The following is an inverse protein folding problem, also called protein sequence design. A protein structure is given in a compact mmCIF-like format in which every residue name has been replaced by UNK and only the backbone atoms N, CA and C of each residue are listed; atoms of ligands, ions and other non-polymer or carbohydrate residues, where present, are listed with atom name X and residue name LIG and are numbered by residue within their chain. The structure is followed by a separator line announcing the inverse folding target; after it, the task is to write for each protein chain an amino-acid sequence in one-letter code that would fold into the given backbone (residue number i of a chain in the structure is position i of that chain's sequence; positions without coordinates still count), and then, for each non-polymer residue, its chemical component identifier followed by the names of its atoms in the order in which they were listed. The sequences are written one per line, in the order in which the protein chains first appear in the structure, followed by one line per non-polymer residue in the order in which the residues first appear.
data_IF_881207900254
#
_entry.id   IF_881207900254
#
_cell.length_a   1.000
_cell.length_b   1.000
_cell.length_c   1.000
_cell.angle_alpha   90.00
_cell.angle_beta   90.00
_cell.angle_gamma   90.00
#
_symmetry.space_group_name_H-M   'P 1'
#
loop_
_entity.id
_entity.type
_entity.pdbx_description
1 polymer ?
#
# COMPACT_ATOMS: atom_id res chain seq x y z
N UNK A 1 5.28 4.41 -2.90
CA UNK A 1 3.87 3.57 -2.58
C UNK A 1 3.89 4.90 -1.52
N UNK A 2 2.03 4.20 -0.85
CA UNK A 2 1.66 5.20 -0.46
C UNK A 2 1.34 5.92 0.64
N UNK A 3 1.34 4.84 1.49
CA UNK A 3 2.02 4.75 2.76
C UNK A 3 0.34 5.36 3.93
N UNK A 4 -0.66 4.91 3.17
CA UNK A 4 -1.62 5.25 4.09
C UNK A 4 -2.51 4.02 5.16
N UNK A 5 -1.93 2.72 4.72
CA UNK A 5 -2.30 1.57 5.43
C UNK A 5 -1.07 1.55 6.78
N UNK A 6 -1.34 2.63 8.03
CA UNK A 6 -0.45 2.64 9.08
C UNK A 6 -1.52 2.70 10.14
N UNK A 7 -0.55 1.94 11.11
CA UNK A 7 -0.92 2.32 12.78
C UNK A 7 -1.65 3.88 13.06
N UNK A 8 -2.76 4.10 14.15
CA UNK A 8 -2.83 5.08 14.64
C UNK A 8 -2.17 4.92 16.20
N UNK A 9 -1.03 5.97 16.34
CA UNK A 9 0.21 5.68 17.14
C UNK A 9 -0.29 6.21 18.51
N UNK A 10 -1.05 7.10 18.61
CA UNK A 10 -1.40 7.66 20.28
C UNK A 10 -2.81 6.56 20.67
N UNK A 11 -3.61 5.70 19.74
CA UNK A 11 -4.37 4.64 20.32
C UNK A 11 -3.79 3.70 20.95
N UNK A 12 -2.44 3.19 20.36
CA UNK A 12 -1.58 1.75 20.26
C UNK A 12 -0.56 1.80 21.96
N UNK A 13 -1.48 0.68 22.60
CA UNK A 13 -0.13 0.31 23.71
C UNK A 13 1.26 0.25 23.48
N UNK A 14 2.20 0.91 23.89
CA UNK A 14 3.64 1.28 23.46
C UNK A 14 4.14 0.05 23.18
N UNK A 15 3.91 -1.21 24.10
CA UNK A 15 4.45 -2.95 23.15
C UNK A 15 4.10 -3.03 22.38
N UNK A 16 2.44 -2.62 21.35
CA UNK A 16 2.05 -2.86 20.73
C UNK A 16 2.94 -2.28 19.31
N UNK A 17 3.05 -0.55 19.14
CA UNK A 17 3.97 0.22 18.86
C UNK A 17 4.98 -0.54 18.27
N UNK A 18 6.17 -0.70 19.57
CA UNK A 18 7.00 -1.43 19.45
C UNK A 18 7.26 -2.58 18.09
N UNK A 19 6.13 -3.62 18.46
CA UNK A 19 6.07 -4.60 17.47
C UNK A 19 5.90 -4.46 16.57
N UNK A 20 5.02 -3.63 15.84
CA UNK A 20 4.72 -2.72 14.94
C UNK A 20 6.24 -2.27 14.22
N UNK A 21 7.04 -1.56 14.81
CA UNK A 21 8.23 -0.81 14.18
C UNK A 21 9.23 -2.09 14.53
N UNK A 22 9.54 -3.21 15.08
CA UNK A 22 10.34 -4.54 14.74
C UNK A 22 9.83 -5.50 13.33
N UNK A 23 8.38 -5.24 13.07
CA UNK A 23 8.22 -5.51 11.84
C UNK A 23 8.42 -5.16 10.57
N UNK A 24 8.34 -3.78 10.72
CA UNK A 24 8.69 -2.87 9.62
C UNK A 24 10.18 -2.84 9.41
N UNK A 25 11.01 -3.33 10.42
CA UNK A 25 12.44 -2.68 10.50
C UNK A 25 12.72 -4.70 9.99
N UNK A 26 12.11 -5.29 10.18
CA UNK A 26 12.52 -6.91 10.04
C UNK A 26 12.16 -6.54 8.22
N UNK A 27 10.99 -5.73 7.80
CA UNK A 27 10.77 -6.09 6.21
C UNK A 27 11.48 -5.62 5.73
N UNK A 28 12.52 -4.20 6.14
CA UNK A 28 13.60 -3.62 5.56
C UNK A 28 14.49 -4.00 5.61
N UNK A 29 14.98 -4.97 6.37
CA UNK A 29 16.07 -5.64 6.59
C UNK A 29 16.11 -7.20 5.61
N UNK A 30 14.50 -7.80 5.26
CA UNK A 30 14.21 -8.85 4.39
C UNK A 30 14.45 -8.18 2.85
N UNK A 31 14.49 -7.05 2.47
CA UNK A 31 14.58 -6.57 1.94
C UNK A 31 15.56 -6.50 1.32
N UNK A 32 16.57 -5.99 1.83
CA UNK A 32 18.05 -5.86 1.56
C UNK A 32 18.47 -7.16 1.23
N UNK A 33 18.15 -8.15 2.42
CA UNK A 33 19.02 -9.59 1.76
C UNK A 33 18.86 -10.15 1.08
N UNK A 34 17.27 -10.28 0.23
CA UNK A 34 16.82 -11.19 -0.49
C UNK A 34 16.28 -10.19 -1.78
N UNK A 35 16.75 -8.95 -2.04
CA UNK A 35 16.29 -8.29 -3.14
C UNK A 35 17.80 -7.27 -3.44
N UNK A 36 18.70 -7.05 -2.64
CA UNK A 36 20.28 -6.19 -2.37
C UNK A 36 19.89 -4.97 -1.69
N UNK A 37 20.85 -4.20 -1.31
CA UNK A 37 20.60 -3.02 -0.85
C UNK A 37 20.04 -1.79 -0.86
N UNK A 38 19.54 -1.70 -2.68
CA UNK A 38 18.95 -0.40 -2.64
C UNK A 38 17.03 -1.18 -2.71
N UNK A 39 16.76 -2.04 -2.22
CA UNK A 39 15.52 -2.53 -2.17
C UNK A 39 15.07 -1.95 -0.56
N UNK A 40 15.96 -1.95 0.35
CA UNK A 40 15.71 -1.54 1.57
C UNK A 40 14.66 -0.18 1.58
N UNK A 41 14.75 0.23 0.38
CA UNK A 41 14.47 1.97 0.15
C UNK A 41 12.60 1.23 -0.33
N UNK A 42 12.54 0.62 -0.20
CA UNK A 42 11.26 0.00 -1.13
C UNK A 42 9.77 -0.26 -0.15
N UNK A 43 10.58 -0.55 1.96
CA UNK A 43 9.98 -0.67 3.07
C UNK A 43 9.04 0.34 3.05
N UNK A 44 7.47 -0.14 3.16
CA UNK A 44 6.82 0.77 3.64
C UNK A 44 6.20 0.45 4.50
N UNK A 45 4.66 1.11 5.18
CA UNK A 45 3.25 0.78 5.83
C UNK A 45 2.94 -0.17 5.09
N UNK A 46 2.39 0.37 4.07
CA UNK A 46 1.37 -1.05 3.15
C UNK A 46 2.10 -2.53 3.16
N UNK A 47 3.52 -2.32 3.19
CA UNK A 47 3.75 -3.89 2.92
C UNK A 47 3.92 -4.48 4.70
N UNK A 48 4.45 -3.23 5.42
CA UNK A 48 4.37 -3.85 6.83
C UNK A 48 2.95 -4.48 7.24
N UNK A 49 1.66 -3.84 6.95
CA UNK A 49 0.36 -4.58 7.13
C UNK A 49 0.15 -5.40 5.79
N UNK A 50 0.68 -6.11 4.84
CA UNK A 50 0.68 -7.45 4.25
C UNK A 50 1.27 -8.23 5.02
N UNK A 51 2.57 -8.15 5.64
CA UNK A 51 3.26 -8.90 5.94
C UNK A 51 2.51 -9.04 7.62
N UNK A 52 1.74 -8.42 8.42
CA UNK A 52 0.74 -8.45 9.72
C UNK A 52 -0.37 -9.38 9.19
N UNK A 53 -0.93 -9.40 8.11
CA UNK A 53 -1.70 -9.72 7.35
C UNK A 53 -1.83 -11.45 6.94
N UNK A 54 -0.33 -11.89 6.65
CA UNK A 54 -0.09 -13.57 6.33
C UNK A 54 0.82 -13.74 7.53
N UNK A 55 1.42 -13.10 8.45
CA UNK A 55 2.12 -13.90 9.75
C UNK A 55 1.42 -14.37 10.30
N UNK A 56 1.92 -16.24 10.28
CA UNK A 56 1.31 -17.25 11.41
C UNK A 56 1.45 -16.70 12.56
N UNK A 57 0.42 -17.45 13.54
CA UNK A 57 0.51 -16.82 14.88
C UNK A 57 1.94 -17.12 15.50
N UNK A 58 2.48 -18.45 15.29
CA UNK A 58 3.56 -19.38 16.26
C UNK A 58 4.82 -18.69 15.95
N UNK A 59 4.90 -17.96 14.99
CA UNK A 59 6.08 -17.45 14.42
C UNK A 59 5.68 -15.22 14.89
N UNK A 60 4.68 -15.43 15.89
CA UNK A 60 4.80 -13.88 16.49
C UNK A 60 5.83 -13.42 17.09
N UNK A 61 6.91 -12.16 17.06
CA UNK A 61 7.35 -11.88 18.28
C UNK A 61 8.88 -12.13 18.44
N UNK A 62 9.43 -13.33 17.67
CA UNK A 62 10.91 -13.29 17.60
C UNK A 62 11.60 -11.86 16.55
N UNK A 63 12.28 -11.56 17.56
CA UNK A 63 13.29 -10.07 17.12
C UNK A 63 14.51 -10.33 17.78
N UNK A 64 15.32 -9.59 16.86
CA UNK A 64 16.54 -9.38 16.93
C UNK A 64 16.94 -8.21 16.54
N UNK A 65 17.99 -7.71 17.70
CA UNK A 65 18.41 -6.30 17.13
C UNK A 65 19.42 -6.38 16.33
N UNK A 66 19.86 -5.54 15.00
CA UNK A 66 19.87 -5.69 13.92
C UNK A 66 20.70 -4.11 13.92
N UNK A 67 21.86 -3.82 12.90
CA UNK A 67 22.41 -2.38 12.88
C UNK A 67 21.45 -1.91 11.57
N UNK A 68 20.94 -0.66 11.89
CA UNK A 68 19.57 -0.48 10.61
C UNK A 68 20.85 0.87 10.23
N UNK A 69 21.39 1.03 9.05
CA UNK A 69 21.99 1.68 8.15
C UNK A 69 21.18 3.34 7.79
N UNK A 70 20.06 3.62 8.24
CA UNK A 70 19.79 4.45 8.00
C UNK A 70 19.60 5.80 9.11
N UNK A 71 19.63 4.37 10.55
CA UNK A 71 19.15 5.48 11.86
C UNK A 71 20.63 5.64 12.59
N UNK A 72 21.80 4.83 11.72
CA UNK A 72 23.09 4.47 12.35
C UNK A 72 23.27 3.85 14.09
N UNK A 73 22.09 3.16 14.74
CA UNK A 73 21.50 2.69 15.09
C UNK A 73 21.07 1.07 15.51
N UNK A 74 21.12 0.60 16.83
CA UNK A 74 20.97 -0.75 16.29
C UNK A 74 18.87 -0.69 17.46
N UNK A 75 18.37 -1.32 15.94
CA UNK A 75 17.03 -1.80 16.40
C UNK A 75 16.31 -2.74 16.41
N UNK A 76 15.05 -3.87 16.81
CA UNK A 76 14.78 -4.73 17.04
C UNK A 76 13.87 -4.77 15.31
N UNK A 77 14.38 -5.74 14.76
CA UNK A 77 13.97 -6.67 13.46
C UNK A 77 13.25 -7.91 14.27
N UNK A 78 12.10 -7.84 13.88
CA UNK A 78 11.20 -9.27 13.42
C UNK A 78 12.56 -9.95 12.39
N UNK A 79 12.15 -11.39 13.33
CA UNK A 79 12.78 -12.40 12.45
C UNK A 79 11.84 -13.15 11.65
N UNK A 80 11.69 -12.68 10.08
CA UNK A 80 10.57 -12.98 9.55
C UNK A 80 10.77 -14.90 9.41
N UNK A 81 9.75 -15.66 8.62
CA UNK A 81 9.53 -16.48 7.49
C UNK A 81 8.86 -16.23 6.37
N UNK A 82 8.25 -17.15 5.85
CA UNK A 82 7.51 -16.85 4.70
C UNK A 82 7.05 -15.64 4.05
N UNK A 83 6.21 -15.48 5.47
CA UNK A 83 5.28 -14.16 5.37
C UNK A 83 6.17 -12.69 4.78
N UNK A 84 7.66 -12.69 5.52
CA UNK A 84 8.60 -11.82 5.22
C UNK A 84 8.62 -11.54 3.99
N UNK A 85 9.10 -12.72 3.73
CA UNK A 85 9.68 -12.93 2.26
C UNK A 85 8.74 -12.54 1.26
N UNK A 86 7.37 -13.12 1.25
CA UNK A 86 6.41 -12.59 0.41
C UNK A 86 5.88 -11.27 0.41
N UNK A 87 5.74 -10.41 1.69
CA UNK A 87 5.67 -8.88 1.81
C UNK A 87 7.08 -8.10 1.19
N UNK A 88 8.14 -8.94 1.28
CA UNK A 88 9.43 -8.37 0.14
C UNK A 88 9.67 -8.51 -0.72
N UNK A 89 9.09 -9.64 -1.85
CA UNK A 89 8.59 -10.24 -3.50
C UNK A 89 7.98 -8.73 -3.56
N UNK A 90 6.67 -8.66 -2.88
CA UNK A 90 5.28 -7.83 -3.74
C UNK A 90 5.99 -6.37 -3.50
N UNK A 91 7.11 -6.30 -2.58
CA UNK A 91 7.10 -4.78 -2.53
C UNK A 91 8.27 -4.68 -3.71
N UNK A 92 8.92 -5.13 -4.24
CA UNK A 92 9.94 -5.32 -5.39
C UNK A 92 8.81 -5.68 -6.57
N UNK A 93 7.71 -6.27 -6.79
CA UNK A 93 6.60 -6.48 -7.55
C UNK A 93 6.09 -5.24 -7.86
N UNK A 94 5.53 -4.53 -7.02
CA UNK A 94 4.36 -3.45 -7.64
C UNK A 94 5.21 -2.42 -7.37
N UNK A 95 6.33 -2.21 -6.85
CA UNK A 95 7.18 -0.86 -7.70
C UNK A 95 8.13 -1.14 -8.33
N UNK A 96 8.47 -2.12 -8.94
CA UNK A 96 9.12 -2.55 -10.32
C UNK A 96 7.78 -1.93 -11.54
N UNK A 97 6.81 -2.33 -11.46
CA UNK A 97 6.01 -1.98 -12.52
C UNK A 97 5.09 -0.33 -12.24
N UNK A 98 5.14 -0.09 -10.72
CA UNK A 98 5.21 1.64 -10.67
C UNK A 98 6.19 2.82 -11.35
N UNK A 99 7.47 2.19 -11.27
CA UNK A 99 9.01 3.22 -11.89
C UNK A 99 8.12 2.16 -13.15
N UNK A 100 8.30 1.28 -14.00
CA UNK A 100 7.65 1.23 -15.68
C UNK A 100 6.54 2.60 -15.91
N UNK A 101 5.74 2.31 -14.78
CA UNK A 101 4.81 3.38 -15.27
C UNK A 101 5.56 4.73 -15.67
N UNK A 102 6.29 5.11 -14.31
CA UNK A 102 6.89 6.65 -14.41
C UNK A 102 7.73 6.53 -15.77
N UNK A 103 8.57 5.39 -16.34
CA UNK A 103 9.53 5.88 -17.37
C UNK A 103 8.20 5.99 -18.91
N UNK A 104 7.40 5.59 -18.86
CA UNK A 104 6.55 5.72 -19.47
C UNK A 104 6.13 7.38 -19.52
N UNK A 105 5.52 8.00 -18.64
CA UNK A 105 4.78 8.99 -18.33
C UNK A 105 5.37 10.41 -18.24
N UNK A 106 6.36 10.11 -17.69
CA UNK A 106 7.34 11.27 -17.03
C UNK A 106 8.32 11.43 -17.96
N UNK A 107 9.27 12.87 -17.76
CA UNK A 107 10.07 13.64 -18.93
C UNK A 107 11.34 14.04 -18.16
N UNK A 108 12.42 14.02 -18.87
CA UNK A 108 13.57 14.52 -18.32
C UNK A 108 14.22 13.87 -17.08
N UNK A 109 14.12 14.40 -15.98
CA UNK A 109 15.74 13.78 -15.18
C UNK A 109 14.70 12.46 -13.91
N UNK A 110 13.25 12.83 -13.98
CA UNK A 110 12.37 11.81 -13.37
C UNK A 110 12.06 11.01 -13.75
N UNK A 111 12.40 10.65 -15.46
CA UNK A 111 12.00 9.52 -16.13
C UNK A 111 13.25 8.67 -16.39
N UNK A 112 14.70 9.40 -15.82
CA UNK A 112 16.12 8.50 -16.61
C UNK A 112 16.45 7.81 -14.75
N UNK A 113 15.57 8.94 -13.40
CA UNK A 113 16.00 8.42 -12.25
C UNK A 113 14.81 6.76 -12.54
N UNK A 114 13.61 7.18 -12.45
CA UNK A 114 13.02 5.70 -12.70
C UNK A 114 13.40 4.70 -13.69
N UNK A 115 13.92 5.12 -14.39
CA UNK A 115 14.83 3.87 -15.26
C UNK A 115 16.04 3.49 -14.59
N UNK A 116 16.71 4.60 -14.12
CA UNK A 116 17.88 3.80 -13.29
C UNK A 116 17.33 3.10 -12.39
N UNK A 117 16.28 3.43 -11.35
CA UNK A 117 16.08 2.66 -10.68
C UNK A 117 15.18 1.11 -10.60
N UNK A 118 14.63 0.70 -11.93
CA UNK A 118 13.92 -0.16 -12.41
C UNK A 118 15.11 -0.91 -12.70
N UNK A 119 16.52 -0.73 -13.27
CA UNK A 119 17.15 -1.10 -13.95
C UNK A 119 18.08 -2.04 -12.85
N UNK A 120 18.39 -1.86 -11.59
CA UNK A 120 18.93 -1.50 -10.29
C UNK A 120 17.93 -2.63 -9.74
N UNK A 121 16.71 -2.69 -9.60
CA UNK A 121 15.65 -3.58 -9.34
C UNK A 121 15.26 -4.75 -10.35
N UNK A 122 16.01 -4.46 -11.58
CA UNK A 122 15.51 -5.71 -12.30
C UNK A 122 15.73 -7.12 -12.13
N UNK A 123 16.90 -7.40 -11.43
CA UNK A 123 17.08 -8.50 -11.08
C UNK A 123 16.20 -8.92 -10.06
N UNK A 124 16.09 -8.03 -8.76
CA UNK A 124 14.87 -8.66 -7.59
C UNK A 124 13.59 -9.30 -8.41
N UNK A 125 13.48 -8.26 -8.88
CA UNK A 125 11.98 -8.11 -9.91
C UNK A 125 11.82 -9.27 -10.60
N UNK A 126 12.79 -9.84 -11.39
CA UNK A 126 12.95 -11.10 -12.04
C UNK A 126 12.67 -11.90 -11.42
N UNK A 127 13.34 -12.35 -10.19
CA UNK A 127 13.60 -13.57 -9.06
C UNK A 127 12.11 -13.61 -8.15
N UNK A 128 11.32 -12.60 -8.02
CA UNK A 128 10.11 -12.18 -7.17
C UNK A 128 8.92 -12.77 -8.33
N UNK A 129 9.17 -11.97 -9.17
CA UNK A 129 8.47 -12.50 -10.74
C UNK A 129 8.16 -14.04 -11.08
N UNK A 130 9.33 -14.82 -11.10
CA UNK A 130 9.48 -16.46 -11.06
C UNK A 130 8.75 -17.12 -9.78
N UNK A 131 9.01 -16.60 -8.47
CA UNK A 131 8.17 -16.85 -7.94
C UNK A 131 7.01 -16.94 -7.52
N UNK A 132 6.74 -15.68 -7.98
CA UNK A 132 4.86 -15.66 -8.22
C UNK A 132 4.39 -14.95 -9.62
N UNK A 133 4.18 -15.71 -10.58
CA UNK A 133 4.28 -15.76 -11.91
C UNK A 133 2.43 -15.29 -12.11
N UNK A 134 1.69 -16.33 -11.51
CA UNK A 134 0.44 -15.67 -11.49
C UNK A 134 -0.35 -14.07 -10.89
N UNK A 135 0.89 -13.66 -9.94
CA UNK A 135 0.35 -12.57 -9.29
C UNK A 135 0.81 -11.47 -10.23
N UNK A 136 1.81 -11.73 -10.50
CA UNK A 136 2.78 -10.77 -11.19
C UNK A 136 1.47 -10.19 -12.79
N UNK A 137 1.11 -11.43 -13.72
CA UNK A 137 0.61 -11.11 -14.68
C UNK A 137 -0.70 -10.56 -14.31
N UNK A 138 -1.59 -10.58 -13.34
CA UNK A 138 -2.52 -10.46 -12.45
C UNK A 138 -1.82 -8.69 -12.18
N UNK A 139 -1.60 -8.29 -11.53
CA UNK A 139 -0.81 -7.03 -11.36
C UNK A 139 -0.67 -6.10 -12.68
N UNK A 140 0.17 -7.00 -13.37
CA UNK A 140 0.19 -6.27 -14.84
C UNK A 140 -1.23 -5.98 -15.45
N UNK A 141 -1.93 -6.82 -15.76
CA UNK A 141 -3.35 -6.53 -16.24
C UNK A 141 -4.24 -5.70 -15.37
N UNK A 142 -4.18 -5.64 -14.46
CA UNK A 142 -4.93 -4.80 -13.80
C UNK A 142 -4.14 -3.02 -13.86
N UNK A 143 -3.36 -2.93 -13.87
CA UNK A 143 -2.02 -1.68 -13.88
C UNK A 143 -2.52 -1.55 -15.32
N UNK A 144 -2.58 -2.38 -16.67
CA UNK A 144 -2.83 -1.85 -18.00
C UNK A 144 -4.43 -1.18 -18.07
N UNK A 145 -5.00 -1.97 -17.55
CA UNK A 145 -6.68 -1.89 -17.10
C UNK A 145 -6.79 0.10 -16.60
N UNK A 146 -5.94 -0.29 -15.66
CA UNK A 146 -6.18 1.26 -14.39
C UNK A 146 -5.45 2.21 -15.72
N UNK A 147 -4.42 1.73 -16.37
CA UNK A 147 -3.95 3.17 -17.15
C UNK A 147 -5.22 3.45 -18.35
N UNK A 148 -5.24 2.65 -19.02
CA UNK A 148 -6.63 2.53 -20.33
C UNK A 148 -7.91 3.37 -19.98
N UNK A 149 -8.35 3.19 -18.24
CA UNK A 149 -9.51 3.98 -17.75
C UNK A 149 -9.02 5.35 -17.88
N UNK A 150 -7.57 5.71 -17.24
CA UNK A 150 -6.78 6.97 -17.18
C UNK A 150 -7.25 7.45 -18.46
N UNK A 151 -6.33 7.19 -19.58
CA UNK A 151 -5.91 7.68 -20.86
C UNK A 151 -7.39 8.01 -21.69
N UNK A 152 -8.29 7.26 -20.84
CA UNK A 152 -10.15 7.55 -21.53
C UNK A 152 -10.85 8.44 -20.57
N UNK A 153 -9.72 9.20 -20.03
CA UNK A 153 -10.78 9.97 -18.76
C UNK A 153 -11.74 9.09 -18.27
N UNK A 154 -12.30 8.09 -17.56
CA UNK A 154 -13.23 8.14 -17.47
C UNK A 154 -13.90 8.43 -15.76
N UNK A 155 -14.72 8.89 -15.96
CA UNK A 155 -16.07 9.29 -15.21
C UNK A 155 -16.20 8.58 -13.59
N UNK A 156 -16.17 7.36 -14.02
CA UNK A 156 -16.57 6.53 -13.54
C UNK A 156 -15.57 6.01 -12.36
N UNK A 157 -16.04 6.51 -11.02
CA UNK A 157 -14.91 6.54 -9.83
C UNK A 157 -15.05 4.73 -9.90
N UNK A 158 -16.02 4.02 -9.64
CA UNK A 158 -15.51 3.06 -9.24
C UNK A 158 -14.57 1.43 -10.15
N UNK A 159 -14.28 2.43 -11.62
CA UNK A 159 -13.75 1.81 -12.52
C UNK A 159 -12.46 1.62 -12.09
N UNK A 160 -11.90 2.21 -12.00
CA UNK A 160 -10.42 2.43 -11.81
C UNK A 160 -10.46 2.05 -10.48
N UNK A 161 -11.23 2.30 -9.33
CA UNK A 161 -10.92 2.02 -7.83
C UNK A 161 -10.86 0.53 -7.99
N UNK A 162 -11.74 -0.09 -8.38
CA UNK A 162 -12.04 -2.09 -8.38
C UNK A 162 -10.71 -2.02 -9.34
N UNK A 163 -9.87 -1.66 -10.81
CA UNK A 163 -9.14 -1.69 -11.03
C UNK A 163 -7.16 -1.84 -10.26
N UNK A 164 -7.34 -1.09 -9.34
CA UNK A 164 -6.71 -0.90 -8.21
C UNK A 164 -6.73 -2.16 -6.90
N UNK A 165 -8.16 -2.20 -6.66
CA UNK A 165 -8.93 -2.61 -5.84
C UNK A 165 -8.35 -4.67 -5.86
N UNK A 166 -8.70 -5.01 -7.12
CA UNK A 166 -8.37 -6.06 -7.74
C UNK A 166 -6.72 -6.49 -7.79
N UNK A 167 -6.15 -5.53 -7.97
CA UNK A 167 -4.55 -5.79 -8.09
C UNK A 167 -3.62 -6.29 -7.01
N UNK A 168 -4.37 -5.84 -5.46
CA UNK A 168 -4.10 -6.20 -4.14
C UNK A 168 -4.94 -7.26 -4.09
N UNK A 169 -5.96 -8.11 -4.28
CA UNK A 169 -6.49 -9.53 -4.08
C UNK A 169 -5.58 -10.56 -4.89
N UNK A 170 -4.55 -10.31 -5.90
CA UNK A 170 -4.19 -11.19 -6.48
C UNK A 170 -2.87 -12.26 -5.17
N UNK A 171 -3.08 -11.57 -3.97
CA UNK A 171 -2.14 -12.09 -2.85
C UNK A 171 -2.98 -13.15 -1.95
N UNK A 172 -4.72 -13.01 -2.15
CA UNK A 172 -5.59 -13.29 -1.24
C UNK A 172 -5.69 -14.84 -1.34
N UNK A 173 -5.42 -15.47 -2.53
CA UNK A 173 -5.28 -17.22 -3.01
C UNK A 173 -3.94 -17.58 -2.03
N UNK A 174 -3.30 -16.91 -1.44
CA UNK A 174 -2.00 -17.02 -0.71
C UNK A 174 -2.01 -17.11 1.16
N UNK A 175 -3.80 -16.83 0.99
CA UNK A 175 -3.85 -16.48 2.70
C UNK A 175 -5.02 -17.99 2.76
N UNK A 176 -4.51 -18.43 4.10
CA UNK A 176 -5.45 -19.52 4.60
C UNK A 176 -6.99 -19.29 4.27
N UNK A 177 -7.41 -18.30 4.86
CA UNK A 177 -8.74 -17.86 4.68
C UNK A 177 -8.84 -17.10 3.23
N UNK A 178 -8.50 -17.99 1.92
CA UNK A 178 -8.30 -16.83 0.87
C UNK A 178 -9.64 -15.79 0.91
N UNK A 179 -11.08 -16.21 1.08
CA UNK A 179 -11.70 -15.77 0.25
C UNK A 179 -12.34 -14.70 1.42
N UNK A 180 -12.03 -14.51 2.78
CA UNK A 180 -12.36 -13.34 3.77
C UNK A 180 -10.79 -12.48 3.37
N UNK A 181 -9.91 -12.89 3.40
CA UNK A 181 -8.64 -12.21 2.71
C UNK A 181 -8.59 -11.09 1.51
N UNK A 182 -9.75 -12.10 0.43
CA UNK A 182 -10.04 -11.20 -0.81
C UNK A 182 -10.76 -9.92 -0.56
N UNK A 183 -11.63 -10.52 0.28
CA UNK A 183 -12.59 -9.14 0.55
C UNK A 183 -11.80 -7.57 1.22
N UNK A 184 -10.92 -8.29 2.43
CA UNK A 184 -10.50 -7.37 2.81
C UNK A 184 -9.40 -6.68 2.05
N UNK A 185 -8.47 -7.20 1.30
CA UNK A 185 -7.58 -6.54 0.64
C UNK A 185 -8.15 -5.70 -0.88
N UNK A 186 -9.09 -6.57 -0.98
CA UNK A 186 -9.92 -5.45 -2.18
C UNK A 186 -10.81 -4.11 -1.45
N UNK A 187 -11.54 -4.29 -0.28
CA UNK A 187 -12.16 -2.34 0.09
C UNK A 187 -10.65 -1.95 0.76
N UNK A 188 -9.45 -2.49 1.61
CA UNK A 188 -8.37 -1.39 1.33
C UNK A 188 -7.67 -1.33 0.21
N UNK A 189 -7.38 -1.68 -0.98
CA UNK A 189 -6.85 -1.70 -1.88
C UNK A 189 -7.61 -0.48 -2.81
N UNK A 190 -9.58 -0.12 -2.93
CA UNK A 190 -10.11 0.89 -3.08
C UNK A 190 -10.09 1.94 -2.10
N UNK A 191 -9.61 1.54 -0.69
CA UNK A 191 -9.67 2.70 0.44
C UNK A 191 -8.56 3.21 -0.23
N UNK A 192 -7.28 3.05 -0.53
CA UNK A 192 -5.88 3.22 -0.95
C UNK A 192 -5.86 4.11 -2.36
N UNK A 193 -6.80 3.63 -3.28
CA UNK A 193 -7.52 4.25 -4.62
C UNK A 193 -7.68 5.80 -4.40
N UNK A 194 -8.94 5.66 -3.43
CA UNK A 194 -9.71 6.76 -3.68
C UNK A 194 -9.08 7.73 -2.31
N UNK A 195 -8.46 7.34 -1.46
CA UNK A 195 -7.71 8.60 -0.65
C UNK A 195 -6.66 8.91 -1.44
N UNK A 196 -5.99 8.41 -2.13
CA UNK A 196 -4.59 8.85 -2.91
C UNK A 196 -5.26 10.24 -4.10
N UNK A 197 -6.52 9.71 -4.56
CA UNK A 197 -7.43 10.36 -5.72
C UNK A 197 -7.84 11.91 -4.97
N UNK A 198 -8.45 11.55 -3.90
CA UNK A 198 -8.69 13.05 -2.65
C UNK A 198 -7.45 13.61 -2.19
N UNK A 199 -6.37 13.03 -2.04
CA UNK A 199 -4.82 13.72 -1.79
C UNK A 199 -4.24 14.56 -2.61
N UNK A 200 -4.25 13.87 -4.08
CA UNK A 200 -3.20 14.20 -4.98
C UNK A 200 -4.40 15.34 -5.59
N UNK A 201 -5.85 15.43 -5.73
CA UNK A 201 -6.64 16.53 -6.56
C UNK A 201 -6.05 18.09 -6.72
N UNK A 202 -5.67 18.29 -6.00
CA UNK A 202 -5.32 19.63 -5.89
C UNK A 202 -4.26 19.87 -6.58
N UNK A 203 -2.97 18.75 -6.82
CA UNK A 203 -2.30 18.78 -7.48
C UNK A 203 -2.59 17.98 -9.32
N UNK A 204 -3.18 17.47 -9.11
CA UNK A 204 -3.36 16.90 -10.40
C UNK A 204 -3.97 17.93 -11.44
N UNK A 205 -5.26 18.73 -10.70
CA UNK A 205 -5.80 19.83 -11.49
C UNK A 205 -5.03 20.71 -11.74
N UNK A 206 -4.07 21.04 -11.15
CA UNK A 206 -3.51 22.34 -11.63
C UNK A 206 -1.92 21.70 -12.92
N UNK A 207 -1.93 20.53 -12.73
CA UNK A 207 -0.98 19.29 -13.68
C UNK A 207 -1.96 19.42 -14.83
N UNK A 208 -3.05 19.18 -14.87
CA UNK A 208 -3.71 18.88 -16.32
C UNK A 208 -3.58 16.90 -16.10
N UNK A 209 -3.23 16.69 -14.62
CA UNK A 209 -2.83 15.38 -14.92
C UNK A 209 -4.37 14.37 -15.05
N UNK A 210 -4.55 13.33 -14.94
CA UNK A 210 -5.96 12.62 -14.64
C UNK A 210 -6.07 12.73 -13.65
N UNK A 211 -7.38 12.61 -13.04
CA UNK A 211 -8.40 12.90 -11.62
C UNK A 211 -9.25 11.89 -11.50
N UNK A 212 -9.15 10.64 -11.07
CA UNK A 212 -11.24 10.22 -11.34
C UNK A 212 -11.91 11.42 -10.83
N UNK A 213 -11.76 11.62 -9.81
CA UNK A 213 -12.87 12.94 -8.94
C UNK A 213 -12.97 14.18 -9.95
N UNK A 214 -11.76 14.83 -10.42
CA UNK A 214 -12.38 16.04 -11.09
C UNK A 214 -13.26 15.84 -12.40
N UNK A 215 -13.16 14.04 -13.14
CA UNK A 215 -13.80 13.50 -13.85
C UNK A 215 -15.28 13.65 -13.64
N UNK A 216 -15.06 12.82 -12.43
CA UNK A 216 -16.97 12.16 -11.94
C UNK A 216 -17.58 13.72 -11.24
N UNK A 217 -17.07 14.67 -10.90
CA UNK A 217 -17.82 15.85 -10.01
C UNK A 217 -17.41 17.06 -11.21
N UNK A 218 -16.92 16.83 -12.32
CA UNK A 218 -16.57 17.88 -13.49
C UNK A 218 -16.02 19.40 -12.86
N UNK A 219 -15.23 19.07 -12.06
CA UNK A 219 -14.42 19.65 -11.30
C UNK A 219 -13.33 20.74 -12.51
N UNK A 220 -13.08 22.10 -12.20
CA UNK A 220 -12.61 22.91 -12.83
C UNK A 220 -11.35 22.96 -12.20
N UNK A 221 -11.18 23.52 -10.82
CA UNK A 221 -10.11 24.08 -10.07
C UNK A 221 -10.14 23.33 -8.98
N UNK A 222 -10.29 22.05 -8.65
CA UNK A 222 -9.96 20.77 -8.44
C UNK A 222 -10.76 20.87 -6.52
N UNK A 223 -11.73 21.95 -6.66
CA UNK A 223 -12.34 21.86 -4.90
C UNK A 223 -13.52 21.17 -5.66
N UNK A 224 -13.74 20.33 -4.61
CA UNK A 224 -15.35 19.54 -4.30
C UNK A 224 -16.26 20.71 -3.68
N UNK A 225 -17.75 20.05 -3.87
CA UNK A 225 -18.75 21.11 -3.14
C UNK A 225 -18.89 20.53 -2.32
N UNK A 226 -19.32 20.67 -0.76
CA UNK A 226 -19.80 19.49 0.41
C UNK A 226 -20.60 19.13 0.24
N UNK A 227 -21.49 19.00 -0.63
CA UNK A 227 -22.28 17.66 -1.25
C UNK A 227 -21.49 16.51 -1.92
N UNK A 228 -20.68 16.63 -3.05
CA UNK A 228 -19.49 15.72 -3.67
C UNK A 228 -18.97 15.09 -2.66
N UNK A 229 -18.50 15.95 -1.40
CA UNK A 229 -17.26 15.61 -0.98
C UNK A 229 -17.85 14.71 0.12
N UNK A 230 -19.32 14.74 0.73
CA UNK A 230 -19.72 14.19 1.53
C UNK A 230 -19.84 12.77 0.93
N UNK A 231 -20.69 12.82 -0.39
CA UNK A 231 -20.39 11.58 -1.14
C UNK A 231 -19.27 10.83 -1.33
N UNK A 232 -18.24 11.48 -1.59
CA UNK A 232 -16.66 10.41 -1.64
C UNK A 232 -16.68 10.20 -0.17
N UNK A 233 -16.92 11.23 0.72
CA UNK A 233 -16.05 10.57 1.98
C UNK A 233 -17.43 9.35 2.56
N UNK A 234 -18.29 9.22 2.12
CA UNK A 234 -19.27 7.94 2.61
C UNK A 234 -18.93 7.04 1.79
N UNK A 235 -18.43 6.96 0.33
CA UNK A 235 -18.00 6.29 -0.38
C UNK A 235 -16.79 5.27 0.58
N UNK A 236 -15.94 6.38 0.35
CA UNK A 236 -14.37 5.75 1.38
C UNK A 236 -14.70 4.91 2.64
N UNK A 237 -15.82 6.00 3.41
CA UNK A 237 -16.24 5.12 5.16
C UNK A 237 -16.95 4.02 4.66
N UNK A 238 -17.66 3.33 3.74
CA UNK A 238 -18.37 2.03 3.06
C UNK A 238 -17.05 1.15 2.97
N UNK A 239 -16.02 1.61 2.03
CA UNK A 239 -14.78 0.88 1.97
C UNK A 239 -14.19 0.13 3.22
N UNK A 240 -13.67 0.92 4.20
CA UNK A 240 -13.32 0.83 5.60
C UNK A 240 -14.47 -0.31 6.54
N UNK A 241 -15.79 0.18 6.56
CA UNK A 241 -16.58 -0.53 6.83
C UNK A 241 -16.37 -1.89 6.16
N UNK A 242 -16.71 -2.28 5.32
CA UNK A 242 -16.15 -3.41 4.47
C UNK A 242 -15.10 -4.51 4.86
N UNK A 243 -13.65 -3.69 5.37
CA UNK A 243 -13.06 -3.98 5.35
C UNK A 243 -12.52 -4.63 6.91
N UNK A 244 -12.78 -3.78 7.71
CA UNK A 244 -13.00 -3.88 9.31
C UNK A 244 -14.55 -5.18 9.23
N UNK A 245 -15.36 -5.59 8.78
CA UNK A 245 -16.13 -6.46 8.66
C UNK A 245 -15.36 -7.90 8.19
N UNK A 246 -14.54 -8.05 7.27
CA UNK A 246 -13.42 -9.35 6.44
C UNK A 246 -12.85 -8.85 7.71
N UNK A 247 -11.88 -8.63 8.34
CA UNK A 247 -11.17 -8.35 9.32
C UNK A 247 -11.88 -9.74 10.54
N UNK A 248 -12.65 -9.32 11.03
CA UNK A 248 -13.99 -9.30 11.82
C UNK A 248 -13.82 -11.16 11.58
N UNK A 249 -13.67 -11.43 10.24
CA UNK A 249 -14.46 -13.21 9.83
C UNK A 249 -12.58 -13.96 9.67
N UNK A 250 -12.26 -13.17 9.75
CA UNK A 250 -10.23 -13.46 9.92
C UNK A 250 -9.89 -14.08 11.35
N UNK A 251 -9.45 -15.09 11.17
CA UNK A 251 -8.57 -15.85 12.45
C UNK A 251 -7.60 -14.96 12.73
N UNK A 252 -7.49 -13.89 13.34
CA UNK A 252 -6.33 -13.03 13.65
C UNK A 252 -5.69 -13.20 14.97
N UNK A 253 -4.85 -13.87 14.78
CA UNK A 253 -3.74 -14.21 15.56
C UNK A 253 -2.99 -12.63 16.64
N UNK A 254 -2.10 -13.37 17.41
CA UNK A 254 -1.48 -12.73 17.86
C UNK A 254 -1.11 -11.11 17.26
N UNK A 255 -1.46 -11.04 16.28
CA UNK A 255 -1.15 -9.39 15.40
C UNK A 255 -2.77 -8.84 15.66
N UNK A 256 -3.51 -9.48 15.58
CA UNK A 256 -4.74 -8.69 15.67
C UNK A 256 -4.91 -7.52 16.23
N UNK A 257 -4.73 -7.05 17.33
CA UNK A 257 -4.32 -5.90 17.83
C UNK A 257 -3.82 -4.69 17.09
N UNK A 258 -2.80 -5.01 16.32
CA UNK A 258 -2.25 -4.31 15.22
C UNK A 258 -2.95 -3.88 14.22
N UNK A 259 -3.85 -5.50 13.36
CA UNK A 259 -4.45 -5.14 12.40
C UNK A 259 -5.72 -4.00 12.70
N UNK A 260 -6.15 -4.87 13.29
CA UNK A 260 -7.89 -4.10 14.11
C UNK A 260 -6.88 -2.43 14.27
N UNK A 261 -6.34 -1.92 15.10
CA UNK A 261 -5.80 -0.60 15.23
C UNK A 261 -5.82 0.15 13.78
N UNK A 262 -4.76 -0.99 12.91
CA UNK A 262 -4.95 0.22 11.38
C UNK A 262 -6.30 -0.36 10.64
N UNK A 263 -6.84 -0.71 10.78
CA UNK A 263 -8.55 -0.58 10.08
C UNK A 263 -8.98 0.32 10.98
N UNK A 264 -9.93 0.00 12.00
CA UNK A 264 -10.72 0.90 12.67
C UNK A 264 -10.08 2.25 13.53
N UNK A 265 -8.67 2.42 13.08
CA UNK A 265 -8.28 3.71 13.43
C UNK A 265 -7.42 4.19 12.76
N UNK A 266 -6.46 3.97 12.15
CA UNK A 266 -5.58 4.01 10.89
C UNK A 266 -6.12 4.65 9.77
N UNK A 267 -7.19 3.80 9.55
CA UNK A 267 -7.72 4.33 7.73
C UNK A 267 -8.42 5.40 7.98
N UNK A 268 -9.37 5.70 9.13
CA UNK A 268 -9.82 6.90 9.70
C UNK A 268 -9.24 8.10 9.69
N UNK A 269 -8.02 8.17 11.19
CA UNK A 269 -7.30 8.74 10.82
C UNK A 269 -6.74 8.95 10.01
N UNK A 270 -5.80 8.32 8.99
CA UNK A 270 -5.53 8.68 7.32
C UNK A 270 -6.87 9.48 6.71
N UNK A 271 -7.75 9.48 6.77
CA UNK A 271 -9.09 9.80 5.53
C UNK A 271 -8.94 11.62 6.46
N UNK A 272 -8.77 11.27 7.74
CA UNK A 272 -9.09 12.60 8.04
C UNK A 272 -8.13 13.66 8.40
N UNK A 273 -6.90 12.71 8.19
CA UNK A 273 -5.52 14.32 7.37
C UNK A 273 -5.97 14.37 6.35
N UNK A 274 -5.72 13.56 5.10
CA UNK A 274 -5.94 13.60 3.99
C UNK A 274 -6.97 14.97 3.46
N UNK A 275 -8.10 14.47 4.05
CA UNK A 275 -9.49 15.35 4.05
C UNK A 275 -9.24 16.63 4.68
N UNK A 276 -8.36 17.12 5.96
CA UNK A 276 -7.91 18.47 6.27
C UNK A 276 -6.86 18.79 5.15
N UNK A 277 -6.57 18.26 4.31
CA UNK A 277 -4.99 18.45 3.85
C UNK A 277 -3.72 18.73 4.90
N UNK A 278 -3.59 18.07 5.66
CA UNK A 278 -2.90 17.73 6.78
C UNK A 278 -2.60 16.54 6.72
N UNK A 279 -2.41 15.71 5.78
CA UNK A 279 -1.85 14.30 5.03
C UNK A 279 -0.23 14.71 4.99
N UNK A 280 0.91 14.46 5.91
CA UNK A 280 2.17 13.80 5.50
C UNK A 280 2.59 12.62 5.86
N UNK A 281 3.24 12.40 4.36
CA UNK A 281 3.79 11.26 4.00
C UNK A 281 4.96 11.37 5.24
N UNK A 282 4.63 10.80 6.88
CA UNK A 282 5.89 10.90 7.41
C UNK A 282 6.70 9.78 7.22
N UNK A 283 8.43 10.69 7.12
CA UNK A 283 9.08 9.62 6.53
C UNK A 283 9.35 8.51 7.54
N UNK A 284 10.16 7.43 7.22
CA UNK A 284 10.34 6.15 7.27
C UNK A 284 10.78 5.99 8.74
N UNK A 285 10.20 4.99 9.73
CA UNK A 285 9.85 5.35 11.18
C UNK A 285 11.55 5.06 12.02
#
# INVERSE_FOLDING_TARGET
MFGYIRPRRDTLLVRDYDRYRAAYCGLCRALGKRCGFAARFLVSYDMTFLYLLFRAPEKAGESRKCHCPAHVARRSCELGGDAMDLAADFSVLLYYWKLRDAVADERGLRRFGARLASLLLRRAYRKAARQHPAEDALIRQQLSRLAQLEAAHSDILDAPADAFATLLTCLASLHPQARVAQQLLYHVGRFIYLVDALDDLPGDCKRGSYNPLRYRFSLQDGALSPADRAQLLATIHASIGMAGAALELLEVNSGGALLHNIIYEGLPGVLQAVDAGKFQNQGKI
#
